data_IF_289854061939
#
_entry.id   IF_289854061939
#
_cell.length_a   1.000
_cell.length_b   1.000
_cell.length_c   1.000
_cell.angle_alpha   90.00
_cell.angle_beta   90.00
_cell.angle_gamma   90.00
#
_symmetry.space_group_name_H-M   'P 1'
#
loop_
_entity.id
_entity.type
_entity.pdbx_description
1 polymer ?
#
# COMPACT_ATOMS: atom_id res chain seq x y z
N UNK A 1 1.62 7.56 -8.84
CA UNK A 1 0.17 7.99 -9.23
C UNK A 1 -0.26 8.56 -8.00
N UNK A 2 -0.88 8.84 -7.27
CA UNK A 2 -1.61 9.44 -6.34
C UNK A 2 -1.10 10.88 -6.77
N UNK A 3 0.69 10.75 -6.68
CA UNK A 3 1.32 12.23 -5.60
C UNK A 3 1.21 12.57 -7.73
N UNK A 4 0.86 12.22 -8.03
CA UNK A 4 1.26 12.89 -10.26
C UNK A 4 -0.31 13.26 -10.23
N UNK A 5 -1.24 13.25 -9.92
CA UNK A 5 -2.58 13.15 -9.84
C UNK A 5 -2.88 13.99 -8.87
N UNK A 6 -2.54 14.81 -7.60
CA UNK A 6 -2.41 15.56 -6.69
C UNK A 6 -1.54 16.97 -6.94
N UNK A 7 -0.30 16.83 -8.00
CA UNK A 7 0.37 17.40 -8.06
C UNK A 7 -0.20 18.82 -9.42
N UNK A 8 -0.73 18.69 -10.27
CA UNK A 8 -1.29 19.65 -11.20
C UNK A 8 -2.29 20.77 -10.41
N UNK A 9 -3.55 19.94 -9.94
CA UNK A 9 -4.09 20.89 -9.25
C UNK A 9 -3.92 21.55 -8.07
N UNK A 10 -3.15 21.02 -7.15
CA UNK A 10 -2.28 21.37 -5.98
C UNK A 10 -1.23 22.82 -6.36
N UNK A 11 -0.50 22.57 -7.42
CA UNK A 11 0.38 23.70 -8.23
C UNK A 11 -0.53 24.71 -8.79
N UNK A 12 -1.69 24.58 -9.19
CA UNK A 12 -2.60 25.65 -9.30
C UNK A 12 -3.33 26.31 -8.00
N UNK A 13 -3.40 25.23 -7.00
CA UNK A 13 -4.16 26.07 -5.93
C UNK A 13 -3.27 26.74 -5.01
N UNK A 14 -1.55 26.00 -4.85
CA UNK A 14 -0.79 26.96 -4.44
C UNK A 14 0.11 28.12 -5.43
N UNK A 15 -0.25 28.12 -6.49
CA UNK A 15 0.58 29.42 -7.31
C UNK A 15 1.84 29.28 -8.04
N UNK A 16 2.39 28.20 -7.63
CA UNK A 16 3.79 27.39 -7.58
C UNK A 16 3.98 25.74 -7.70
N UNK A 17 5.10 25.78 -8.41
CA UNK A 17 4.92 24.34 -9.56
C UNK A 17 5.17 23.25 -8.45
N UNK A 18 4.34 22.27 -8.62
CA UNK A 18 4.42 20.53 -7.52
C UNK A 18 5.42 20.23 -8.41
N UNK A 19 6.41 19.32 -8.33
CA UNK A 19 7.39 18.66 -8.55
C UNK A 19 7.41 17.20 -7.88
N UNK A 20 6.97 15.96 -8.72
CA UNK A 20 7.33 14.68 -8.10
C UNK A 20 8.62 14.33 -8.11
N UNK A 21 9.08 13.90 -7.17
CA UNK A 21 10.08 12.87 -7.41
C UNK A 21 10.15 12.09 -6.72
N UNK A 22 11.04 11.19 -7.60
CA UNK A 22 10.76 9.22 -7.03
C UNK A 22 11.99 8.90 -6.31
N UNK A 23 12.01 8.66 -5.08
CA UNK A 23 12.86 8.21 -4.58
C UNK A 23 12.36 6.90 -3.77
N UNK A 24 12.91 5.67 -4.61
CA UNK A 24 12.91 4.00 -4.41
C UNK A 24 14.19 3.38 -3.45
N UNK A 25 13.54 2.68 -2.86
CA UNK A 25 14.21 2.22 -2.29
C UNK A 25 13.83 1.95 -0.31
N UNK A 26 13.84 0.61 0.76
CA UNK A 26 13.79 0.45 1.44
C UNK A 26 12.71 0.18 1.91
N UNK A 27 11.37 0.05 1.24
CA UNK A 27 10.22 -0.10 1.37
C UNK A 27 9.38 1.06 1.32
N UNK A 28 9.71 2.39 1.00
CA UNK A 28 9.62 3.98 0.61
C UNK A 28 10.23 4.60 1.99
N UNK A 29 10.98 3.57 2.84
CA UNK A 29 11.99 4.31 4.29
C UNK A 29 12.35 5.62 3.54
N UNK A 30 13.20 5.65 2.34
CA UNK A 30 14.34 6.37 1.94
C UNK A 30 13.67 7.38 1.22
N UNK A 31 12.20 7.56 0.82
CA UNK A 31 11.45 9.24 0.45
C UNK A 31 11.24 9.25 1.85
N UNK A 32 10.44 8.70 2.60
CA UNK A 32 10.48 9.49 4.08
C UNK A 32 11.14 9.72 5.22
N UNK A 33 12.24 9.30 5.07
CA UNK A 33 13.39 9.89 5.89
C UNK A 33 13.79 11.31 5.41
N UNK A 34 14.06 11.71 3.66
CA UNK A 34 14.16 12.64 3.41
C UNK A 34 13.39 13.63 3.66
N UNK A 35 12.22 13.75 3.60
CA UNK A 35 10.94 14.61 4.02
C UNK A 35 11.27 15.01 5.79
N UNK A 36 11.47 13.48 6.66
CA UNK A 36 10.78 13.96 7.61
C UNK A 36 12.04 14.95 8.32
N UNK A 37 13.42 15.02 7.48
CA UNK A 37 14.62 15.91 7.79
C UNK A 37 14.73 17.62 7.06
N UNK A 38 13.49 17.51 6.18
CA UNK A 38 13.24 18.57 5.60
C UNK A 38 13.34 20.02 6.53
N UNK A 39 13.40 20.68 6.31
CA UNK A 39 13.39 21.92 6.87
C UNK A 39 12.83 23.09 6.71
N UNK A 40 12.43 22.88 5.52
CA UNK A 40 11.71 24.12 4.50
C UNK A 40 10.60 23.73 4.60
N UNK A 41 9.79 24.72 4.24
CA UNK A 41 7.76 24.51 3.82
C UNK A 41 7.96 24.02 2.38
N UNK A 42 8.14 23.19 1.77
CA UNK A 42 8.24 23.26 0.23
C UNK A 42 8.12 21.30 0.17
N UNK A 43 9.21 20.47 1.01
CA UNK A 43 9.56 19.51 0.59
C UNK A 43 8.34 18.72 1.73
N UNK A 44 7.66 17.64 1.08
CA UNK A 44 6.27 17.02 1.42
C UNK A 44 6.53 15.44 1.21
N UNK A 45 6.07 14.73 1.53
CA UNK A 45 6.30 13.16 1.09
C UNK A 45 4.81 12.42 1.02
N UNK A 46 4.15 11.88 -0.21
CA UNK A 46 3.33 10.64 -0.46
C UNK A 46 4.15 9.28 -0.08
N UNK A 47 3.36 8.98 1.15
CA UNK A 47 3.95 7.77 1.96
C UNK A 47 2.81 6.56 1.71
N UNK A 48 3.63 5.38 1.83
CA UNK A 48 2.38 4.38 2.05
C UNK A 48 2.07 4.13 3.89
N UNK A 49 1.03 3.14 4.19
CA UNK A 49 0.54 3.21 5.42
C UNK A 49 1.95 2.36 5.97
N UNK A 50 2.71 1.35 5.16
CA UNK A 50 3.94 0.79 6.07
C UNK A 50 4.83 1.62 6.70
N UNK A 51 5.07 3.09 6.06
CA UNK A 51 5.90 4.14 6.65
C UNK A 51 5.84 4.62 7.73
N UNK A 52 4.29 4.75 7.61
CA UNK A 52 3.69 5.52 9.30
C UNK A 52 3.53 4.65 10.01
N UNK A 53 2.92 3.26 10.02
CA UNK A 53 2.84 2.27 10.86
C UNK A 53 4.07 1.18 11.60
N UNK A 54 3.90 0.28 10.62
CA UNK A 54 4.80 -0.64 10.80
C UNK A 54 6.62 -0.77 10.28
N UNK A 55 6.92 0.38 9.76
CA UNK A 55 8.35 0.62 9.78
C UNK A 55 9.10 0.89 11.15
N UNK A 56 8.81 1.39 12.09
CA UNK A 56 9.11 1.67 13.58
C UNK A 56 9.34 0.28 14.26
N UNK A 57 8.32 -0.76 14.08
CA UNK A 57 8.42 -2.18 14.47
C UNK A 57 9.26 -3.21 14.06
N UNK A 58 9.78 -2.77 13.02
CA UNK A 58 10.46 -3.85 11.96
C UNK A 58 12.18 -2.96 11.45
N UNK A 59 12.09 -1.91 11.61
CA UNK A 59 13.29 -1.64 11.10
C UNK A 59 14.08 -0.92 12.61
N UNK A 60 14.79 -1.95 13.29
CA UNK A 60 15.79 -1.30 14.45
C UNK A 60 16.34 -0.47 14.56
N UNK A 61 16.92 0.50 13.33
CA UNK A 61 17.62 0.99 12.79
C UNK A 61 16.75 2.29 11.85
N UNK A 62 15.43 2.42 11.93
CA UNK A 62 14.26 3.46 10.86
C UNK A 62 15.18 4.88 11.40
N UNK A 63 15.87 5.43 10.25
CA UNK A 63 16.75 6.58 10.67
C UNK A 63 15.15 8.11 10.87
N UNK A 64 13.86 7.74 11.07
CA UNK A 64 13.06 8.47 11.70
C UNK A 64 11.90 7.83 12.21
N UNK A 65 11.30 9.01 12.89
CA UNK A 65 10.19 8.61 13.98
C UNK A 65 8.64 9.16 13.56
N UNK A 66 7.74 7.69 13.14
CA UNK A 66 6.74 8.19 12.19
C UNK A 66 5.58 9.25 13.32
N UNK A 67 6.13 8.77 14.38
CA UNK A 67 5.01 9.47 15.49
C UNK A 67 5.58 10.98 15.58
N UNK A 68 6.87 11.28 15.32
CA UNK A 68 7.32 12.38 15.80
C UNK A 68 7.90 13.57 14.69
N UNK A 69 7.95 12.97 13.48
CA UNK A 69 9.45 13.57 12.72
C UNK A 69 8.17 14.25 11.48
N UNK A 70 7.11 13.77 11.67
CA UNK A 70 6.06 14.10 10.52
C UNK A 70 4.80 14.91 11.23
N UNK A 71 4.43 16.12 10.04
CA UNK A 71 2.99 16.81 10.43
C UNK A 71 2.24 16.02 9.58
N UNK A 72 1.03 15.28 9.93
CA UNK A 72 -0.04 14.66 9.27
C UNK A 72 -0.56 15.83 7.89
N UNK A 73 -0.88 15.73 7.24
CA UNK A 73 -2.40 16.47 5.89
C UNK A 73 -3.00 15.87 5.82
N UNK A 74 -2.77 14.58 4.86
CA UNK A 74 -4.65 13.91 4.20
C UNK A 74 -4.27 12.46 4.30
N UNK A 75 -4.97 11.94 4.28
CA UNK A 75 -5.12 10.44 4.01
C UNK A 75 -5.65 10.97 2.62
N UNK A 76 -4.61 10.42 1.40
CA UNK A 76 -5.11 10.75 -0.35
C UNK A 76 -5.93 9.37 -0.58
N UNK A 77 -5.77 8.27 -0.44
CA UNK A 77 -6.19 7.09 -1.09
C UNK A 77 -6.28 5.71 -0.46
N UNK A 78 -7.47 5.01 -0.59
CA UNK A 78 -7.34 3.69 -0.25
C UNK A 78 -7.74 2.69 -1.56
N UNK A 79 -6.96 1.43 -1.24
CA UNK A 79 -7.39 0.45 -2.35
C UNK A 79 -7.60 -1.22 -1.05
N UNK A 80 -8.51 -2.06 -1.56
CA UNK A 80 -8.11 -3.14 -1.16
C UNK A 80 -7.09 -3.91 -2.19
N UNK A 81 -6.31 -4.77 -1.77
CA UNK A 81 -5.41 -5.66 -2.50
C UNK A 81 -6.25 -6.66 -3.24
N UNK A 82 -5.86 -7.01 -4.55
CA UNK A 82 -5.57 -8.37 -5.44
C UNK A 82 -4.72 -9.60 -4.94
N UNK A 83 -5.02 -10.43 -4.46
CA UNK A 83 -4.22 -11.64 -4.43
C UNK A 83 -4.00 -11.87 -5.58
N UNK A 84 -3.12 -12.06 -6.53
CA UNK A 84 -2.60 -12.60 -8.24
C UNK A 84 -2.19 -13.23 -8.14
N UNK A 85 -1.62 -14.67 -9.17
CA UNK A 85 -1.42 -15.38 -9.31
C UNK A 85 -0.70 -15.27 -10.73
N UNK A 86 0.18 -16.31 -11.10
CA UNK A 86 0.42 -16.78 -12.82
C UNK A 86 -0.59 -17.79 -13.06
N UNK A 87 -1.12 -17.48 -14.41
CA UNK A 87 -1.82 -18.20 -14.71
C UNK A 87 -2.11 -19.65 -15.02
N UNK A 88 -0.69 -20.60 -15.02
CA UNK A 88 -0.76 -21.81 -14.73
C UNK A 88 -1.83 -22.06 -13.27
N UNK A 89 -1.83 -21.49 -12.29
CA UNK A 89 -2.30 -21.93 -11.41
C UNK A 89 -3.53 -22.16 -10.92
N UNK A 90 -3.90 -22.99 -10.06
CA UNK A 90 -5.70 -22.69 -10.08
C UNK A 90 -6.38 -21.75 -9.42
N UNK A 91 -7.46 -21.72 -8.99
CA UNK A 91 -8.55 -20.49 -9.17
C UNK A 91 -8.80 -21.02 -7.81
N UNK A 92 -9.38 -19.97 -6.78
CA UNK A 92 -10.83 -20.56 -5.86
C UNK A 92 -10.41 -21.10 -4.87
N UNK A 93 -10.13 -21.68 -4.11
CA UNK A 93 -10.18 -23.14 -2.91
C UNK A 93 -8.89 -23.77 -3.49
N UNK A 94 -8.95 -24.26 -4.72
CA UNK A 94 -7.91 -25.11 -5.16
C UNK A 94 -6.59 -24.76 -5.35
N UNK A 95 -6.38 -23.28 -5.49
CA UNK A 95 -5.19 -22.53 -5.39
C UNK A 95 -4.60 -22.51 -3.98
N UNK A 96 -5.20 -22.00 -2.24
CA UNK A 96 -5.01 -22.31 -1.17
C UNK A 96 -4.76 -24.38 -0.89
N UNK A 97 -5.40 -24.74 -1.73
CA UNK A 97 -4.67 -26.47 -1.77
C UNK A 97 -3.50 -26.70 -2.11
N UNK A 98 -3.30 -25.96 -3.15
CA UNK A 98 -1.97 -26.08 -4.24
C UNK A 98 -0.67 -25.63 -3.46
N UNK A 99 -1.13 -24.01 -3.13
CA UNK A 99 -0.11 -23.23 -1.85
C UNK A 99 0.33 -24.27 -0.27
N UNK A 100 -0.62 -24.69 -0.11
CA UNK A 100 -0.87 -25.80 0.65
C UNK A 100 0.75 -26.73 0.56
N UNK A 101 0.38 -27.25 -0.58
CA UNK A 101 1.19 -28.69 -1.11
C UNK A 101 2.66 -28.26 -1.30
N UNK A 102 2.80 -27.01 -1.88
CA UNK A 102 3.74 -26.36 -2.45
C UNK A 102 4.80 -26.62 -1.34
N UNK A 103 4.35 -25.53 0.02
CA UNK A 103 5.03 -25.09 1.26
C UNK A 103 6.02 -24.57 0.75
N UNK A 104 7.28 -24.53 1.70
CA UNK A 104 8.52 -23.59 1.13
C UNK A 104 8.67 -23.96 -0.12
N UNK A 105 8.47 -24.37 -1.13
CA UNK A 105 8.96 -24.35 -2.77
C UNK A 105 7.93 -23.11 -3.73
N UNK A 106 7.35 -22.69 -3.17
CA UNK A 106 6.13 -21.59 -3.07
C UNK A 106 7.09 -20.10 -2.62
N UNK A 107 6.98 -19.63 -3.30
CA UNK A 107 7.30 -17.65 -3.39
C UNK A 107 6.23 -16.81 -3.28
N UNK A 108 6.22 -15.91 -2.61
CA UNK A 108 5.62 -14.35 -2.49
C UNK A 108 6.47 -13.19 -2.51
N UNK A 109 5.52 -12.33 -3.44
CA UNK A 109 6.20 -10.78 -3.49
C UNK A 109 5.82 -10.02 -2.81
N UNK A 110 6.68 -9.05 -2.65
CA UNK A 110 6.31 -7.90 -2.25
C UNK A 110 7.11 -6.83 -2.68
N UNK A 111 6.66 -5.27 -2.43
CA UNK A 111 7.16 -4.18 -2.45
C UNK A 111 8.19 -4.16 -1.51
N UNK A 112 8.49 -4.89 -0.61
CA UNK A 112 9.65 -5.34 0.01
C UNK A 112 9.10 -4.89 2.07
N UNK A 113 9.91 -5.54 2.68
CA UNK A 113 9.44 -5.70 4.13
C UNK A 113 8.86 -4.82 4.96
N UNK A 114 7.97 -5.30 5.67
CA UNK A 114 6.92 -4.59 6.33
C UNK A 114 5.61 -3.52 5.21
N UNK A 115 5.77 -3.77 4.10
CA UNK A 115 4.77 -3.59 3.07
C UNK A 115 3.23 -3.81 3.74
N UNK A 116 2.60 -3.46 3.51
CA UNK A 116 0.93 -4.24 3.61
C UNK A 116 0.75 -5.11 2.58
N UNK A 117 1.84 -5.55 1.51
CA UNK A 117 1.52 -6.53 0.78
C UNK A 117 2.66 -7.59 1.75
N UNK A 118 3.35 -7.27 2.17
CA UNK A 118 4.42 -8.42 3.07
C UNK A 118 3.40 -8.72 4.13
N UNK A 119 2.99 -7.55 4.86
CA UNK A 119 2.44 -8.16 6.33
C UNK A 119 1.07 -8.64 5.97
N UNK A 120 0.74 -8.51 4.94
CA UNK A 120 -0.64 -9.25 4.22
C UNK A 120 -0.43 -10.37 4.03
N UNK A 121 0.62 -11.04 3.41
CA UNK A 121 0.66 -12.28 2.73
C UNK A 121 1.11 -13.39 4.13
N UNK A 122 1.40 -12.44 5.06
CA UNK A 122 2.10 -13.17 6.37
C UNK A 122 0.62 -13.81 7.46
N UNK A 123 -0.02 -12.74 7.27
CA UNK A 123 -1.67 -12.87 7.97
C UNK A 123 -2.47 -13.64 6.85
N UNK A 124 -2.34 -13.78 5.42
CA UNK A 124 -2.98 -14.49 4.63
C UNK A 124 -2.46 -16.00 4.81
N UNK A 125 -0.93 -16.46 5.14
CA UNK A 125 -0.45 -17.77 5.19
C UNK A 125 -1.02 -18.18 6.51
N UNK A 126 -1.36 -17.31 7.31
CA UNK A 126 -1.78 -18.26 8.96
C UNK A 126 -3.40 -18.60 8.54
N UNK A 127 -4.01 -17.80 7.93
CA UNK A 127 -5.47 -17.35 7.45
C UNK A 127 -6.15 -18.39 6.76
N UNK A 128 -5.31 -18.68 5.99
CA UNK A 128 -5.45 -19.67 4.71
C UNK A 128 -4.71 -21.35 4.82
N UNK A 129 -4.41 -21.32 6.34
CA UNK A 129 -4.11 -22.62 6.32
C UNK A 129 -2.71 -23.56 6.58
N UNK A 130 -1.92 -22.19 7.62
CA UNK A 130 -0.50 -22.12 7.15
C UNK A 130 0.33 -22.14 6.16
N UNK A 131 0.20 -21.18 5.01
CA UNK A 131 0.50 -21.70 3.91
C UNK A 131 2.47 -21.62 3.97
N UNK A 132 3.17 -22.46 3.59
CA UNK A 132 4.68 -22.30 3.69
C UNK A 132 5.62 -21.81 2.55
N UNK A 133 4.88 -20.78 2.08
CA UNK A 133 5.60 -19.91 1.16
C UNK A 133 6.33 -18.58 1.18
N UNK A 134 7.86 -18.64 0.86
CA UNK A 134 8.55 -17.93 1.17
C UNK A 134 8.97 -16.25 0.95
N UNK A 135 8.99 -15.43 1.46
CA UNK A 135 8.92 -14.03 1.44
C UNK A 135 9.84 -13.70 0.08
N UNK A 136 9.98 -12.65 -0.63
CA UNK A 136 10.88 -12.39 -1.84
C UNK A 136 10.41 -10.91 -1.60
N UNK A 137 11.46 -9.79 -1.28
CA UNK A 137 10.99 -8.59 -1.72
C UNK A 137 11.96 -8.37 -2.69
N UNK A 138 10.89 -6.62 -3.33
CA UNK A 138 11.13 -6.30 -4.32
C UNK A 138 10.96 -4.76 -4.39
N UNK A 139 11.57 -3.78 -5.39
CA UNK A 139 11.67 -2.22 -5.04
C UNK A 139 10.13 -1.91 -5.41
N UNK A 140 9.57 -2.06 -6.07
CA UNK A 140 8.50 -2.11 -6.59
C UNK A 140 7.37 -2.67 -6.88
N UNK A 141 6.14 -2.36 -7.52
CA UNK A 141 4.96 -3.48 -7.76
C UNK A 141 5.47 -3.56 -9.44
N UNK A 142 6.42 -2.84 -9.89
CA UNK A 142 6.89 -3.48 -11.52
C UNK A 142 7.68 -4.51 -11.48
N UNK A 143 8.68 -4.73 -10.78
CA UNK A 143 9.39 -6.12 -10.59
C UNK A 143 8.10 -7.10 -9.68
N UNK A 144 7.68 -6.97 -8.41
CA UNK A 144 6.65 -8.33 -8.38
C UNK A 144 5.29 -8.66 -9.77
N UNK A 145 5.48 -7.97 -10.57
CA UNK A 145 4.47 -8.30 -11.49
C UNK A 145 5.59 -9.51 -12.68
N UNK A 146 6.55 -8.60 -13.00
CA UNK A 146 7.49 -9.08 -13.66
C UNK A 146 8.12 -10.55 -13.17
N UNK A 147 8.29 -10.57 -12.02
CA UNK A 147 8.43 -11.74 -11.34
C UNK A 147 7.21 -12.87 -11.15
N UNK A 148 5.93 -12.52 -11.16
CA UNK A 148 5.07 -13.49 -11.32
C UNK A 148 4.69 -13.80 -12.79
N UNK A 149 4.98 -12.69 -13.58
CA UNK A 149 4.98 -13.23 -15.31
C UNK A 149 6.17 -14.47 -15.61
N UNK A 150 6.99 -14.32 -15.03
CA UNK A 150 8.31 -15.38 -14.89
C UNK A 150 8.68 -16.37 -13.97
N UNK A 151 7.23 -16.48 -12.89
CA UNK A 151 6.74 -18.07 -12.70
C UNK A 151 7.90 -18.08 -11.86
N UNK A 152 8.36 -17.09 -11.23
CA UNK A 152 9.46 -16.95 -10.04
C UNK A 152 9.05 -16.70 -9.09
N UNK A 153 7.54 -16.12 -8.50
CA UNK A 153 6.99 -16.30 -7.86
C UNK A 153 5.63 -16.91 -7.79
N UNK A 154 4.76 -17.40 -7.21
CA UNK A 154 3.75 -18.19 -7.31
C UNK A 154 2.14 -16.97 -6.73
N UNK A 155 2.71 -15.98 -6.26
CA UNK A 155 1.58 -15.40 -5.46
C UNK A 155 2.27 -13.88 -5.16
N UNK A 156 1.25 -13.23 -5.17
CA UNK A 156 1.65 -11.27 -4.39
C UNK A 156 -0.08 -10.81 -4.11
N UNK A 157 0.22 -9.73 -2.91
CA UNK A 157 -0.98 -8.96 -3.14
C UNK A 157 -0.56 -8.05 -3.62
N UNK A 158 -1.40 -7.07 -4.79
CA UNK A 158 -0.90 -5.85 -5.53
C UNK A 158 -2.54 -4.84 -5.45
N UNK A 159 -2.26 -3.42 -5.34
CA UNK A 159 -3.26 -3.03 -5.93
C UNK A 159 -4.21 -3.59 -6.60
N UNK A 160 -5.15 -3.05 -7.10
CA UNK A 160 -6.41 -3.16 -8.65
C UNK A 160 -5.43 -2.71 -9.67
N UNK A 161 -4.96 -0.85 -9.27
CA UNK A 161 -4.71 -0.30 -10.98
C UNK A 161 -3.25 -0.83 -11.60
N UNK A 162 -2.89 -2.21 -10.34
CA UNK A 162 -1.77 -2.96 -10.82
C UNK A 162 -1.89 -4.51 -11.38
N UNK A 163 -2.90 -4.52 -10.87
CA UNK A 163 -3.19 -5.86 -11.07
C UNK A 163 -4.31 -6.15 -12.42
N UNK A 164 -5.57 -5.29 -12.27
CA UNK A 164 -6.22 -5.82 -13.60
C UNK A 164 -5.91 -5.02 -14.46
N UNK A 165 -5.22 -4.02 -15.53
CA UNK A 165 -4.42 -4.08 -17.00
C UNK A 165 -4.44 -5.90 -16.89
N UNK A 166 -2.91 -6.47 -15.75
CA UNK A 166 -2.56 -7.97 -16.22
C UNK A 166 -3.79 -8.99 -16.66
N UNK A 167 -4.92 -8.57 -15.52
CA UNK A 167 -6.15 -9.95 -15.49
C UNK A 167 -6.51 -9.47 -16.74
N UNK A 168 -7.13 -8.65 -17.17
CA UNK A 168 -7.77 -8.31 -18.14
C UNK A 168 -6.89 -8.63 -19.24
N UNK A 169 -5.71 -8.26 -19.89
CA UNK A 169 -4.59 -9.41 -20.80
C UNK A 169 -4.41 -10.24 -20.74
N UNK A 170 -5.27 -11.33 -20.14
CA UNK A 170 -5.25 -12.91 -19.79
C UNK A 170 -3.57 -13.13 -19.32
N UNK A 171 -2.41 -12.06 -18.46
CA UNK A 171 -1.47 -12.41 -18.40
C UNK A 171 -1.37 -13.19 -16.71
N UNK A 172 -2.15 -12.58 -15.47
CA UNK A 172 -2.66 -13.04 -14.26
C UNK A 172 -3.82 -13.38 -13.97
N UNK A 173 -3.92 -14.56 -13.12
CA UNK A 173 -4.76 -14.96 -12.99
C UNK A 173 -5.51 -14.07 -11.22
N UNK A 174 -6.60 -13.22 -10.88
CA UNK A 174 -7.33 -12.90 -9.67
C UNK A 174 -7.21 -14.33 -8.79
N UNK A 175 -7.06 -14.03 -7.91
CA UNK A 175 -7.59 -15.20 -6.52
C UNK A 175 -8.66 -14.66 -5.80
N UNK A 176 -8.42 -13.49 -5.33
CA UNK A 176 -9.39 -12.64 -5.04
C UNK A 176 -9.41 -11.25 -4.30
N UNK A 177 -10.01 -10.83 -3.65
CA UNK A 177 -10.02 -8.97 -3.14
C UNK A 177 -9.47 -9.63 -1.47
N UNK A 178 -8.78 -8.86 -1.02
CA UNK A 178 -8.11 -8.98 -0.03
C UNK A 178 -9.91 -7.83 1.24
N UNK A 179 -10.16 -7.60 0.75
CA UNK A 179 -11.77 -6.99 1.42
C UNK A 179 -13.12 -7.97 0.57
N UNK A 180 -14.31 -7.41 1.01
CA UNK A 180 -15.62 -7.62 0.36
C UNK A 180 -15.54 -6.94 -1.28
N UNK A 181 -16.67 -7.34 -1.67
CA UNK A 181 -16.83 -6.86 -3.40
C UNK A 181 -16.18 -4.98 -2.94
N UNK A 182 -15.87 -4.90 -4.32
CA UNK A 182 -15.31 -3.66 -4.27
C UNK A 182 -15.27 -2.61 -5.81
N UNK A 183 -16.40 -1.23 -5.81
CA UNK A 183 -16.06 -1.16 -7.41
C UNK A 183 -14.77 -1.10 -7.60
N UNK A 184 -13.69 -1.11 -7.45
CA UNK A 184 -12.69 -0.85 -7.78
C UNK A 184 -11.97 -1.89 -8.87
N UNK A 185 -13.02 -3.33 -8.69
CA UNK A 185 -12.33 -4.50 -8.86
C UNK A 185 -13.68 -5.17 -9.05
N UNK A 186 -15.01 -4.81 -9.09
CA UNK A 186 -16.02 -5.06 -9.24
C UNK A 186 -16.38 -6.94 -9.75
N UNK A 187 -15.34 -7.51 -10.94
CA UNK A 187 -15.67 -8.33 -11.68
C UNK A 187 -14.67 -9.32 -10.57
N UNK A 188 -13.89 -8.83 -9.53
CA UNK A 188 -12.92 -9.93 -8.63
C UNK A 188 -13.85 -10.54 -7.86
N UNK A 189 -13.48 -11.53 -7.29
CA UNK A 189 -14.74 -12.12 -6.23
C UNK A 189 -13.94 -11.74 -4.72
N UNK A 190 -14.88 -11.41 -3.63
CA UNK A 190 -13.66 -11.96 -2.81
C UNK A 190 -12.58 -13.12 -2.15
N UNK A 191 -11.44 -13.09 -1.47
CA UNK A 191 -11.05 -14.15 -0.95
C UNK A 191 -11.53 -14.64 -0.18
N UNK A 192 -13.12 -14.11 0.92
CA UNK A 192 -13.80 -14.87 1.48
C UNK A 192 -14.86 -16.06 0.08
N UNK A 193 -15.11 -15.83 -1.16
CA UNK A 193 -15.53 -16.52 -1.73
C UNK A 193 -14.39 -18.24 -1.80
N UNK A 194 -13.18 -18.09 -1.60
CA UNK A 194 -12.16 -19.11 -1.78
C UNK A 194 -11.80 -19.32 -0.69
N UNK A 195 -13.09 -19.44 0.67
CA UNK A 195 -12.75 -19.96 2.01
C UNK A 195 -12.07 -19.19 2.78
N UNK A 196 -11.02 -18.04 2.35
CA UNK A 196 -10.78 -17.49 3.39
C UNK A 196 -11.46 -16.20 3.79
N UNK A 197 -11.86 -16.40 5.05
CA UNK A 197 -12.98 -15.92 5.90
C UNK A 197 -12.54 -14.42 6.75
N UNK A 198 -12.78 -13.66 7.05
CA UNK A 198 -12.30 -12.35 8.27
C UNK A 198 -11.15 -12.20 7.94
N UNK A 199 -10.44 -11.88 6.47
CA UNK A 199 -9.50 -11.01 5.34
C UNK A 199 -9.87 -10.04 5.22
N UNK A 200 -9.51 -8.68 6.35
CA UNK A 200 -9.56 -7.36 5.38
C UNK A 200 -8.62 -6.48 5.62
N UNK A 201 -7.96 -6.21 4.69
CA UNK A 201 -6.70 -5.26 4.35
C UNK A 201 -6.80 -4.35 3.55
N UNK A 202 -6.35 -3.08 3.61
CA UNK A 202 -6.06 -2.18 2.39
C UNK A 202 -4.90 -1.37 2.48
N UNK A 203 -4.59 -1.16 1.38
CA UNK A 203 -3.22 -0.12 1.02
C UNK A 203 -4.31 1.03 1.08
N UNK A 204 -3.22 1.80 1.32
CA UNK A 204 -3.15 3.69 1.44
C UNK A 204 -2.24 4.42 1.47
N UNK A 205 -2.67 5.48 0.72
CA UNK A 205 -1.35 6.84 0.57
C UNK A 205 -1.56 7.92 1.62
N UNK A 206 -0.58 8.23 2.10
CA UNK A 206 -1.00 9.85 2.72
C UNK A 206 0.15 11.20 2.40
N UNK A 207 -0.34 11.98 2.50
CA UNK A 207 0.43 13.37 2.37
C UNK A 207 0.59 13.43 3.74
N UNK A 208 2.20 13.57 4.07
CA UNK A 208 2.25 14.32 4.87
C UNK A 208 3.88 14.80 4.49
N UNK A 209 3.77 16.07 5.53
CA UNK A 209 5.25 17.06 6.09
C UNK A 209 6.28 16.86 7.14
N UNK A 210 7.45 17.46 7.07
CA UNK A 210 8.57 17.29 8.03
C UNK A 210 7.55 17.76 9.43
N UNK A 211 8.04 17.60 10.48
CA UNK A 211 7.81 18.20 11.82
C UNK A 211 7.94 19.40 11.91
N UNK A 212 8.96 20.05 11.14
CA UNK A 212 9.29 21.81 11.31
C UNK A 212 8.34 22.97 10.35
N UNK A 213 7.31 22.21 9.54
CA UNK A 213 6.83 22.71 8.42
C UNK A 213 5.49 24.02 9.62
N UNK A 214 5.76 24.64 8.34
CA UNK A 214 5.27 26.35 9.67
C UNK A 214 3.65 25.91 9.74
N UNK A 215 3.36 26.45 10.23
CA UNK A 215 1.62 26.87 10.68
C UNK A 215 1.24 27.27 9.63
N UNK A 216 1.72 28.37 8.67
CA UNK A 216 1.05 28.82 7.75
C UNK A 216 1.12 27.65 6.05
N UNK A 217 2.38 27.11 6.53
CA UNK A 217 1.76 25.74 4.92
C UNK A 217 0.86 24.74 5.30
N UNK A 218 0.97 24.34 7.11
CA UNK A 218 0.11 23.00 7.45
C UNK A 218 -1.42 23.88 7.04
N UNK A 219 -1.69 24.96 7.12
CA UNK A 219 -3.25 25.17 7.56
C UNK A 219 -3.49 25.66 5.80
N UNK A 220 -2.58 25.51 4.92
CA UNK A 220 -3.15 25.46 3.28
C UNK A 220 -3.13 24.78 3.17
N UNK A 221 -1.94 23.32 3.37
CA UNK A 221 -2.13 22.43 2.55
C UNK A 221 -3.80 21.31 2.99
N UNK A 222 -3.80 22.03 4.47
CA UNK A 222 -4.75 20.55 5.52
C UNK A 222 -6.55 21.24 4.59
N UNK A 223 -6.68 22.96 3.84
CA UNK A 223 -7.71 23.39 3.47
C UNK A 223 -7.68 22.83 1.95
N UNK A 224 -6.14 22.46 1.13
CA UNK A 224 -6.49 22.24 -0.38
C UNK A 224 -5.89 21.17 -0.65
N UNK A 225 -6.18 20.15 0.09
CA UNK A 225 -5.18 19.02 -0.49
C UNK A 225 -6.43 18.16 -0.25
N UNK A 226 -7.52 18.34 1.14
CA UNK A 226 -8.41 17.38 1.32
C UNK A 226 -9.60 17.67 -0.12
N UNK A 227 -9.99 19.36 -0.51
CA UNK A 227 -10.74 19.57 -1.61
C UNK A 227 -10.49 18.97 -2.85
N UNK A 228 -9.06 18.98 -2.73
CA UNK A 228 -8.37 18.37 -4.63
C UNK A 228 -8.84 17.33 -4.56
N UNK A 229 -8.76 16.28 -3.46
CA UNK A 229 -8.30 14.89 -3.55
C UNK A 229 -10.31 14.58 -3.53
N UNK A 230 -10.89 15.46 -2.99
CA UNK A 230 -12.29 15.09 -3.46
C UNK A 230 -13.18 15.88 -4.75
N UNK A 231 -13.18 16.39 -5.39
CA UNK A 231 -12.92 17.18 -6.45
C UNK A 231 -13.56 15.87 -7.63
N UNK A 232 -14.77 16.02 -8.33
CA UNK A 232 -14.96 15.09 -9.19
C UNK A 232 -14.09 14.49 -10.74
N UNK A 233 -13.08 15.37 -11.21
CA UNK A 233 -12.20 14.46 -11.82
C UNK A 233 -10.89 14.17 -11.44
N UNK A 234 -10.70 14.52 -10.31
CA UNK A 234 -9.39 13.91 -9.29
C UNK A 234 -10.06 12.95 -9.18
N UNK A 235 -10.92 12.96 -8.18
CA UNK A 235 -11.59 11.23 -7.81
C UNK A 235 -11.91 9.84 -9.20
N UNK A 236 -12.45 10.40 -10.17
CA UNK A 236 -12.25 10.21 -11.61
C UNK A 236 -11.11 9.59 -12.06
N UNK A 237 -9.96 10.44 -11.65
CA UNK A 237 -9.00 9.93 -12.33
C UNK A 237 -7.90 8.68 -11.24
N UNK A 238 -8.28 9.16 -10.38
CA UNK A 238 -7.78 8.19 -8.84
C UNK A 238 -8.38 6.48 -9.13
N UNK A 239 -10.07 6.78 -9.16
CA UNK A 239 -10.52 5.96 -9.73
C UNK A 239 -10.28 4.70 -11.15
N UNK A 240 -10.10 5.40 -11.99
CA UNK A 240 -9.41 4.58 -13.08
C UNK A 240 -8.24 4.09 -12.57
N UNK A 241 -7.29 4.94 -11.64
CA UNK A 241 -5.64 4.20 -11.54
C UNK A 241 -6.13 3.02 -10.67
N UNK A 242 -7.37 2.93 -9.92
CA UNK A 242 -7.35 1.68 -8.92
C UNK A 242 -7.32 2.35 -7.91
N UNK A 243 -7.57 3.47 -7.57
CA UNK A 243 -7.79 4.42 -6.28
C UNK A 243 -8.98 4.44 -5.64
N UNK A 244 -9.34 4.48 -4.39
CA UNK A 244 -10.86 5.20 -3.96
C UNK A 244 -10.07 6.36 -3.20
N UNK A 245 -10.66 7.73 -3.86
CA UNK A 245 -10.30 8.81 -2.90
C UNK A 245 -10.79 8.79 -1.69
N UNK A 246 -10.10 9.76 -0.67
CA UNK A 246 -10.60 9.86 0.46
C UNK A 246 -10.91 11.19 1.13
N UNK A 247 -9.38 11.80 0.83
CA UNK A 247 -9.09 13.79 1.19
C UNK A 247 -9.73 13.35 2.78
N UNK A 248 -8.61 12.85 3.93
CA UNK A 248 -9.23 13.13 5.11
C UNK A 248 -8.63 14.78 5.66
N UNK A 249 -8.89 15.07 7.41
CA UNK A 249 -8.22 15.87 7.96
C UNK A 249 -6.86 15.00 8.25
N UNK A 250 -6.16 16.30 9.36
CA UNK A 250 -5.29 15.67 9.61
C UNK A 250 -5.39 14.51 11.05
N UNK A 251 -6.69 14.66 11.47
CA UNK A 251 -6.86 13.89 12.69
C UNK A 251 -7.38 12.93 11.87
N UNK A 252 -8.16 12.77 11.06
CA UNK A 252 -8.64 11.30 10.25
C UNK A 252 -7.35 11.01 10.09
N UNK A 253 -6.55 11.28 9.27
CA UNK A 253 -5.09 10.24 9.24
C UNK A 253 -4.50 10.09 10.36
N UNK A 254 -4.36 11.03 11.52
CA UNK A 254 -4.20 10.49 12.39
C UNK A 254 -4.89 9.00 13.33
N UNK A 255 -6.14 8.95 13.23
CA UNK A 255 -6.85 8.37 13.70
C UNK A 255 -6.27 6.95 12.65
N UNK A 256 -6.43 6.94 11.61
CA UNK A 256 -6.16 6.07 10.55
C UNK A 256 -4.83 5.47 10.67
N UNK A 257 -3.95 5.94 11.20
CA UNK A 257 -2.39 5.73 11.36
C UNK A 257 -2.14 4.63 12.66
N UNK A 258 -3.09 5.29 14.41
CA UNK A 258 -3.17 4.72 15.65
C UNK A 258 -3.90 3.35 15.13
N UNK A 259 -4.92 3.26 14.37
CA UNK A 259 -5.87 2.09 14.31
C UNK A 259 -5.00 0.93 13.18
N UNK A 260 -4.45 1.15 11.93
CA UNK A 260 -3.41 0.52 12.14
C UNK A 260 -2.03 -0.12 12.13
N UNK A 261 -2.00 0.93 12.87
CA UNK A 261 -0.46 1.25 14.10
C UNK A 261 -0.75 -0.95 14.91
N UNK A 262 -1.74 -0.73 15.73
CA UNK A 262 -2.17 -1.71 16.49
C UNK A 262 -2.68 -3.01 15.64
N UNK A 263 -2.71 -3.25 14.51
CA UNK A 263 -3.30 -4.27 13.59
C UNK A 263 -2.12 -5.07 12.92
N UNK A 264 -1.11 -3.92 12.85
CA UNK A 264 0.31 -4.10 11.65
C UNK A 264 1.04 -4.99 13.00
N UNK A 265 1.07 -4.23 14.81
CA UNK A 265 1.84 -4.77 15.40
C UNK A 265 1.41 -6.42 15.46
N UNK A 266 0.04 -6.04 15.79
CA UNK A 266 -0.06 -7.57 16.51
C UNK A 266 0.06 -8.90 14.95
N UNK A 267 -0.19 -8.05 14.38
CA UNK A 267 0.53 -9.25 12.70
C UNK A 267 1.84 -9.67 13.05
N UNK A 268 2.73 -8.85 13.04
CA UNK A 268 3.85 -8.94 13.59
C UNK A 268 4.73 -9.34 14.74
N UNK A 269 3.63 -9.66 15.76
CA UNK A 269 3.85 -10.38 17.10
C UNK A 269 3.62 -11.29 17.34
N UNK A 270 2.38 -12.00 16.27
CA UNK A 270 1.52 -12.99 16.33
C UNK A 270 2.43 -13.70 15.37
N UNK A 271 3.06 -13.35 14.23
CA UNK A 271 3.75 -14.09 12.98
C UNK A 271 5.43 -13.84 13.51
N UNK A 272 6.08 -13.50 14.24
CA UNK A 272 7.17 -13.32 14.40
C UNK A 272 8.14 -12.78 13.64
N UNK A 273 7.49 -11.74 12.60
CA UNK A 273 8.16 -11.33 12.10
C UNK A 273 9.49 -10.64 12.66
N UNK A 274 10.48 -10.36 12.04
CA UNK A 274 11.84 -9.43 12.33
C UNK A 274 12.35 -9.28 10.90
N UNK A 275 12.66 -8.22 10.99
CA UNK A 275 13.80 -7.67 9.73
C UNK A 275 15.22 -7.14 10.30
N UNK A 276 16.35 -8.07 9.88
CA UNK A 276 17.60 -7.86 10.15
C UNK A 276 18.19 -6.63 10.27
#
# INVERSE_FOLDING_TARGET
>A
MAARTLAEPLSRALGQPVIVENRPGASGNIAADLASKATDDHTLAVVINGNLTSAKMLYSKLPYDPAKDFTPISLLTTAPLVLVAPMNQPSGSDFFLAARNGGDKWNYGSVGNGSVGHLGMELLKSTAGNLGAVHVPYQGNPQVVTALLGGQIQMALVPPGIALPQIKAGKLKAIGLTSGRSALASEIPSLADAEVRNFNLEVWTALVGPASLSRAAQTRLTQEVPRIIRDNDTRQKLFNQGWQAVGTSPEGLTSRIRSETAIMGGIIAVRGIKIE
#
